data_IF_490929085239
#
_entry.id   IF_490929085239
#
_cell.length_a   1.000
_cell.length_b   1.000
_cell.length_c   1.000
_cell.angle_alpha   90.00
_cell.angle_beta   90.00
_cell.angle_gamma   90.00
#
_symmetry.space_group_name_H-M   'P 1'
#
loop_
_entity.id
_entity.type
_entity.pdbx_description
1 polymer ?
#
# COMPACT_ATOMS: atom_id res chain seq x y z
N UNK A 1 -2.33 -78.94 25.45
CA UNK A 1 -1.07 -78.39 26.02
C UNK A 1 -0.83 -77.07 25.13
N UNK A 2 -0.13 -75.94 26.02
CA UNK A 2 0.37 -75.00 25.81
C UNK A 2 -0.99 -73.66 25.48
N UNK A 3 -1.25 -73.03 26.17
CA UNK A 3 -1.14 -71.87 27.39
C UNK A 3 -1.05 -70.97 26.66
N UNK A 4 -1.97 -69.39 26.66
CA UNK A 4 -1.85 -68.60 27.42
C UNK A 4 -3.14 -68.05 27.67
N UNK A 5 -4.04 -67.81 28.77
CA UNK A 5 -3.69 -67.14 30.10
C UNK A 5 -4.46 -65.67 29.40
N UNK A 6 -5.34 -65.46 30.10
CA UNK A 6 -6.23 -64.00 30.83
C UNK A 6 -6.94 -63.95 30.14
N UNK A 7 -8.01 -63.30 30.97
CA UNK A 7 -9.27 -62.31 30.53
C UNK A 7 -8.94 -61.23 31.93
N UNK A 8 -9.25 -60.07 31.83
CA UNK A 8 -9.93 -58.97 32.93
C UNK A 8 -9.48 -58.05 32.68
N UNK A 9 -9.98 -56.82 31.62
CA UNK A 9 -11.71 -55.64 31.83
C UNK A 9 -11.53 -55.68 33.04
N UNK A 10 -11.39 -53.69 32.97
CA UNK A 10 -11.85 -52.50 33.44
C UNK A 10 -11.35 -51.48 32.27
N UNK A 11 -12.31 -50.27 32.30
CA UNK A 11 -13.98 -49.68 32.44
C UNK A 11 -14.08 -49.38 30.79
N UNK A 12 -15.10 -49.19 30.50
CA UNK A 12 -15.76 -47.81 29.51
C UNK A 12 -16.06 -46.67 30.51
N UNK A 13 -15.49 -45.71 29.65
CA UNK A 13 -16.79 -44.22 29.71
C UNK A 13 -16.63 -44.01 28.43
N UNK A 14 -18.05 -43.86 27.90
CA UNK A 14 -18.48 -43.12 26.97
C UNK A 14 -18.29 -41.61 27.36
N UNK A 15 -17.58 -40.83 26.54
CA UNK A 15 -18.29 -39.60 26.42
C UNK A 15 -18.17 -39.09 24.82
N UNK A 16 -18.79 -39.89 23.91
CA UNK A 16 -18.87 -39.29 22.20
C UNK A 16 -19.89 -37.53 22.74
N UNK A 17 -18.30 -36.62 23.22
CA UNK A 17 -19.36 -34.98 22.76
C UNK A 17 -18.87 -35.03 21.01
N UNK A 18 -20.13 -34.82 20.75
CA UNK A 18 -20.32 -34.50 19.55
C UNK A 18 -20.11 -32.88 19.97
N UNK A 19 -18.85 -32.58 20.01
CA UNK A 19 -18.14 -31.25 19.54
C UNK A 19 -19.04 -30.97 18.33
N UNK A 20 -19.88 -29.90 18.28
CA UNK A 20 -20.08 -29.50 16.93
C UNK A 20 -18.85 -28.88 16.36
N UNK A 21 -18.67 -29.97 15.38
CA UNK A 21 -17.29 -29.47 14.40
C UNK A 21 -17.40 -28.02 13.71
N UNK A 22 -17.43 -27.19 14.62
CA UNK A 22 -16.21 -25.47 14.84
C UNK A 22 -15.06 -26.14 13.60
N UNK A 23 -15.41 -25.79 12.53
CA UNK A 23 -13.90 -26.37 11.33
C UNK A 23 -12.84 -25.24 12.19
N UNK A 24 -11.90 -25.79 12.91
CA UNK A 24 -10.98 -25.19 13.48
C UNK A 24 -9.76 -25.56 11.82
N UNK A 25 -9.72 -24.72 11.03
CA UNK A 25 -9.09 -24.46 9.80
C UNK A 25 -7.98 -24.26 10.43
N UNK A 26 -6.54 -24.99 10.55
CA UNK A 26 -5.22 -25.41 10.81
C UNK A 26 -4.19 -25.03 9.36
N UNK A 27 -3.96 -24.05 9.34
CA UNK A 27 -2.63 -24.23 7.92
C UNK A 27 -1.54 -23.68 8.51
N UNK A 28 -0.19 -24.37 8.56
CA UNK A 28 0.91 -24.29 8.78
C UNK A 28 1.81 -23.08 7.62
N UNK A 29 2.74 -22.30 7.92
CA UNK A 29 3.07 -21.85 7.05
C UNK A 29 4.61 -23.00 7.17
N UNK A 30 4.66 -22.77 5.58
CA UNK A 30 6.06 -23.22 5.18
C UNK A 30 7.02 -22.50 6.09
N UNK A 31 8.54 -23.58 6.41
CA UNK A 31 9.59 -23.42 7.16
C UNK A 31 9.94 -21.90 6.26
N UNK A 32 9.87 -20.59 7.24
CA UNK A 32 11.50 -19.65 7.25
C UNK A 32 12.48 -20.15 7.25
N UNK A 33 13.01 -19.56 5.95
CA UNK A 33 14.68 -20.30 5.58
C UNK A 33 15.44 -19.20 5.98
N UNK A 34 16.69 -19.24 6.32
CA UNK A 34 18.01 -18.85 6.13
C UNK A 34 18.75 -19.38 5.84
N UNK A 35 19.83 -19.03 4.52
CA UNK A 35 20.71 -19.33 4.12
C UNK A 35 21.78 -18.15 4.21
N UNK A 36 23.00 -18.50 4.39
CA UNK A 36 24.53 -18.13 4.20
C UNK A 36 25.36 -18.51 3.12
N UNK A 37 25.74 -17.86 1.77
CA UNK A 37 26.35 -18.21 0.93
C UNK A 37 27.30 -17.53 0.38
N UNK A 38 28.79 -18.18 -0.12
CA UNK A 38 29.84 -17.09 -0.79
C UNK A 38 29.13 -17.55 -2.02
N UNK A 39 29.15 -16.29 -3.20
CA UNK A 39 29.18 -16.65 -4.34
C UNK A 39 30.55 -16.81 -4.91
N UNK A 40 30.29 -17.19 -6.54
CA UNK A 40 31.51 -17.28 -7.15
C UNK A 40 32.21 -16.39 -7.41
N UNK A 41 31.73 -15.01 -6.86
CA UNK A 41 32.57 -13.90 -6.76
C UNK A 41 33.29 -13.06 -5.70
N UNK A 42 33.43 -14.89 -4.68
CA UNK A 42 33.71 -14.28 -3.23
C UNK A 42 32.95 -13.28 -2.50
N UNK A 43 31.69 -13.21 -2.75
CA UNK A 43 30.63 -11.88 -2.02
C UNK A 43 29.92 -12.57 -1.65
N UNK A 44 29.78 -12.48 0.11
CA UNK A 44 28.88 -13.45 1.20
C UNK A 44 26.96 -12.30 1.19
N UNK A 45 26.68 -13.48 0.84
CA UNK A 45 24.58 -13.22 0.48
C UNK A 45 24.37 -14.09 1.47
N UNK A 46 23.45 -12.89 2.03
CA UNK A 46 22.60 -13.42 3.38
C UNK A 46 20.80 -14.06 1.86
N UNK A 47 20.20 -15.24 2.18
CA UNK A 47 18.76 -15.33 1.77
C UNK A 47 18.16 -15.84 2.89
N UNK A 48 16.90 -14.67 2.70
CA UNK A 48 15.55 -14.86 3.72
C UNK A 48 14.42 -15.48 2.65
N UNK A 49 13.94 -16.33 3.48
CA UNK A 49 12.65 -16.48 2.91
C UNK A 49 11.86 -16.49 4.31
N UNK A 50 10.76 -15.86 4.71
CA UNK A 50 9.36 -15.74 5.27
C UNK A 50 8.10 -16.15 4.59
N UNK A 51 7.49 -17.07 4.70
CA UNK A 51 6.32 -17.29 4.80
C UNK A 51 5.24 -16.75 5.74
N UNK A 52 4.24 -16.20 5.41
CA UNK A 52 3.69 -15.51 6.14
C UNK A 52 1.84 -15.37 5.96
N UNK A 53 0.59 -15.70 6.41
CA UNK A 53 -0.82 -15.63 6.60
C UNK A 53 -1.14 -14.41 7.22
N UNK A 54 -1.35 -13.52 6.31
CA UNK A 54 -2.45 -12.13 7.25
C UNK A 54 -3.94 -12.71 7.40
N UNK A 55 -4.94 -12.72 8.27
CA UNK A 55 -6.04 -12.58 8.02
C UNK A 55 -6.63 -11.37 8.28
N UNK A 56 -7.60 -10.84 7.10
CA UNK A 56 -8.38 -9.37 7.27
C UNK A 56 -9.63 -9.67 7.13
N UNK A 57 -10.08 -9.06 8.01
CA UNK A 57 -11.70 -8.54 8.36
C UNK A 57 -12.20 -7.39 7.51
N UNK A 58 -13.16 -7.51 7.01
CA UNK A 58 -13.72 -6.45 6.10
C UNK A 58 -15.24 -6.49 6.34
N UNK A 59 -15.87 -5.00 6.63
CA UNK A 59 -16.84 -4.98 7.10
C UNK A 59 -18.00 -4.54 5.73
N UNK A 60 -19.27 -5.12 5.30
CA UNK A 60 -20.02 -4.76 4.38
C UNK A 60 -20.95 -3.58 5.11
N UNK A 61 -21.63 -3.22 4.13
CA UNK A 61 -22.60 -1.70 4.68
C UNK A 61 -23.80 -2.20 5.27
N UNK A 62 -23.91 -3.46 5.44
CA UNK A 62 -24.84 -4.17 6.16
C UNK A 62 -24.71 -4.99 7.31
N UNK A 63 -23.79 -4.35 7.83
CA UNK A 63 -22.84 -5.47 8.96
C UNK A 63 -22.41 -6.51 8.54
N UNK A 64 -22.29 -6.56 7.35
CA UNK A 64 -21.63 -8.47 6.40
C UNK A 64 -20.18 -8.34 7.15
N UNK A 65 -19.68 -9.29 7.18
CA UNK A 65 -18.16 -9.89 8.19
C UNK A 65 -17.77 -10.82 6.43
N UNK A 66 -17.00 -9.78 5.73
CA UNK A 66 -16.12 -11.04 5.13
C UNK A 66 -14.98 -11.44 5.46
N UNK A 67 -14.46 -12.62 5.22
CA UNK A 67 -12.63 -12.87 5.90
C UNK A 67 -11.91 -13.02 4.66
N UNK A 68 -10.67 -12.77 4.37
CA UNK A 68 -9.62 -12.82 3.59
C UNK A 68 -8.41 -13.01 4.02
N UNK A 69 -8.06 -14.56 3.94
CA UNK A 69 -6.44 -14.95 3.89
C UNK A 69 -5.37 -14.56 3.23
N UNK A 70 -5.08 -13.81 2.96
CA UNK A 70 -3.26 -13.72 2.25
C UNK A 70 -2.57 -14.61 2.46
N UNK A 71 -1.97 -15.49 1.85
CA UNK A 71 -0.73 -16.84 2.18
C UNK A 71 0.19 -15.60 1.39
N UNK A 72 1.54 -15.68 2.04
CA UNK A 72 2.10 -14.81 1.21
C UNK A 72 3.95 -15.50 1.79
N UNK A 73 4.68 -15.51 0.56
CA UNK A 73 6.35 -16.20 0.06
C UNK A 73 7.07 -15.37 0.14
N UNK A 74 7.52 -14.24 1.19
CA UNK A 74 8.91 -13.40 0.76
C UNK A 74 9.91 -14.08 0.53
N UNK A 75 10.64 -13.77 -0.79
CA UNK A 75 12.32 -14.52 -0.36
C UNK A 75 13.25 -12.68 -0.85
N UNK A 76 13.80 -12.52 -0.11
CA UNK A 76 15.05 -11.60 -0.01
C UNK A 76 16.44 -11.96 0.12
N UNK A 77 17.18 -11.32 -0.67
CA UNK A 77 18.41 -11.52 -0.58
C UNK A 77 19.04 -9.95 -0.62
N UNK A 78 20.51 -9.66 -0.01
CA UNK A 78 20.96 -8.59 -0.07
C UNK A 78 22.49 -9.22 0.27
N UNK A 79 23.35 -8.48 -0.17
CA UNK A 79 25.29 -8.37 0.41
C UNK A 79 25.48 -8.22 1.45
N UNK A 80 26.90 -8.83 1.69
CA UNK A 80 27.41 -8.11 3.28
C UNK A 80 28.10 -7.45 2.49
N UNK A 81 28.88 -7.19 1.39
CA UNK A 81 29.92 -6.66 0.66
C UNK A 81 29.40 -5.80 -0.44
N UNK A 82 28.15 -5.55 -0.55
CA UNK A 82 27.85 -4.71 -2.01
C UNK A 82 26.56 -3.89 -1.10
N UNK A 83 26.28 -3.33 -1.04
CA UNK A 83 24.82 -2.62 -1.11
C UNK A 83 23.65 -3.07 -2.07
N UNK A 84 22.34 -3.24 -1.76
CA UNK A 84 21.88 -3.79 -2.35
C UNK A 84 20.78 -5.47 -1.85
N UNK A 85 18.90 -4.57 -2.06
CA UNK A 85 18.30 -6.08 -1.74
C UNK A 85 17.81 -6.34 -2.75
N UNK A 86 17.55 -7.08 -2.89
CA UNK A 86 16.38 -8.25 -4.15
C UNK A 86 15.42 -9.08 -3.55
N UNK A 87 14.28 -8.76 -3.73
CA UNK A 87 13.21 -9.71 -3.53
C UNK A 87 12.05 -10.40 -4.17
N UNK A 88 11.66 -11.57 -4.58
CA UNK A 88 10.95 -11.93 -4.79
C UNK A 88 9.02 -12.70 -4.19
N UNK A 89 8.59 -11.54 -4.01
CA UNK A 89 6.89 -11.85 -3.83
C UNK A 89 6.12 -13.11 -4.19
N UNK A 90 5.63 -14.15 -3.44
CA UNK A 90 4.68 -14.93 -3.85
C UNK A 90 3.48 -14.74 -3.16
N UNK A 91 2.26 -14.43 -3.52
CA UNK A 91 0.67 -13.94 -2.20
C UNK A 91 -0.42 -14.78 -3.22
N UNK A 92 -1.12 -15.12 -2.91
CA UNK A 92 -2.53 -15.61 -3.01
C UNK A 92 -3.79 -15.20 -1.94
N UNK A 93 -4.35 -14.89 -2.25
CA UNK A 93 -5.83 -14.72 -1.57
C UNK A 93 -6.81 -15.22 -1.93
N UNK A 94 -7.36 -15.83 -0.48
CA UNK A 94 -8.76 -16.75 0.11
C UNK A 94 -9.33 -16.01 0.51
N UNK A 95 -11.10 -16.39 -0.03
CA UNK A 95 -12.12 -16.10 1.28
C UNK A 95 -13.07 -17.69 1.36
N UNK A 96 -14.67 -16.89 1.61
CA UNK A 96 -15.53 -17.91 2.07
C UNK A 96 -15.12 -18.85 2.85
N UNK A 97 -15.75 -19.95 3.44
CA UNK A 97 -15.99 -20.97 4.43
C UNK A 97 -14.81 -21.58 4.49
N UNK A 98 -14.21 -21.67 5.93
CA UNK A 98 -12.87 -21.42 6.08
C UNK A 98 -11.71 -21.28 5.22
N UNK A 99 -11.85 -20.08 4.78
CA UNK A 99 -10.61 -19.70 3.66
C UNK A 99 -9.97 -20.50 2.55
N UNK A 100 -11.36 -21.78 1.77
CA UNK A 100 -10.83 -22.23 0.56
C UNK A 100 -10.99 -21.78 -0.39
N UNK A 101 -11.69 -20.69 -1.01
CA UNK A 101 -11.94 -20.27 -2.41
C UNK A 101 -10.59 -19.37 -2.46
N UNK A 102 -10.13 -19.22 -3.61
CA UNK A 102 -8.68 -18.68 -4.62
C UNK A 102 -9.78 -17.26 -4.78
N UNK A 103 -9.06 -16.23 -4.83
CA UNK A 103 -9.65 -14.99 -5.37
C UNK A 103 -8.62 -14.95 -6.59
N UNK A 104 -7.38 -14.58 -5.79
CA UNK A 104 -6.45 -14.22 -6.57
C UNK A 104 -4.98 -14.42 -6.51
N UNK A 105 -4.46 -14.89 -7.49
CA UNK A 105 -2.71 -14.69 -6.98
C UNK A 105 -1.44 -13.96 -7.36
N UNK A 106 -0.39 -13.58 -7.30
CA UNK A 106 0.20 -12.19 -7.63
C UNK A 106 1.83 -12.91 -7.42
N UNK A 107 2.85 -12.34 -8.23
CA UNK A 107 4.22 -12.64 -8.23
C UNK A 107 4.55 -11.19 -8.61
N UNK A 108 5.78 -10.83 -7.93
CA UNK A 108 6.31 -9.89 -8.16
C UNK A 108 7.42 -9.39 -7.33
N UNK A 109 8.71 -8.55 -8.06
CA UNK A 109 9.64 -8.43 -6.99
C UNK A 109 8.99 -7.57 -6.15
N UNK A 110 9.43 -7.60 -5.09
CA UNK A 110 9.30 -7.24 -3.88
C UNK A 110 10.30 -7.41 -2.57
N UNK A 111 10.57 -6.49 -1.66
CA UNK A 111 11.08 -6.80 -0.41
C UNK A 111 10.60 -6.55 0.57
N UNK A 112 9.51 -6.09 1.22
CA UNK A 112 8.54 -5.81 2.00
C UNK A 112 6.84 -6.37 1.21
N UNK A 113 5.97 -6.88 2.28
CA UNK A 113 4.59 -7.09 2.00
C UNK A 113 3.99 -6.15 3.71
N UNK A 114 3.16 -5.62 3.44
CA UNK A 114 2.53 -4.96 4.74
C UNK A 114 0.92 -4.97 4.06
N UNK A 115 0.25 -4.57 5.18
CA UNK A 115 -1.50 -5.10 5.11
C UNK A 115 -2.21 -3.79 6.19
N UNK A 116 -3.27 -3.21 5.59
CA UNK A 116 -4.25 -2.53 5.83
C UNK A 116 -5.36 -3.14 6.18
N UNK A 117 -5.53 -2.98 7.44
CA UNK A 117 -7.38 -4.21 7.97
C UNK A 117 -8.26 -2.90 7.90
N UNK A 118 -8.25 -1.65 7.92
CA UNK A 118 -9.01 -0.79 7.91
C UNK A 118 -9.97 -0.43 6.49
N UNK A 119 -8.98 -0.41 5.20
CA UNK A 119 -9.19 -0.52 3.95
C UNK A 119 -9.37 -1.50 3.34
N UNK A 120 -8.80 -2.65 4.29
CA UNK A 120 -8.41 -3.99 3.00
C UNK A 120 -7.47 -4.07 2.09
N UNK A 121 -6.24 -3.79 2.10
CA UNK A 121 -5.33 -3.57 1.26
C UNK A 121 -4.21 -4.37 1.50
N UNK A 122 -3.61 -5.02 0.58
CA UNK A 122 -2.31 -5.37 0.43
C UNK A 122 -1.52 -4.52 -0.12
N UNK A 123 -0.43 -3.94 0.12
CA UNK A 123 0.76 -3.47 -0.22
C UNK A 123 2.03 -3.96 -0.05
N UNK A 124 2.79 -3.60 -1.37
CA UNK A 124 4.39 -4.24 -1.72
C UNK A 124 5.16 -3.61 -1.63
N UNK A 125 6.09 -3.47 -0.88
CA UNK A 125 7.23 -2.28 -1.19
C UNK A 125 8.75 -2.83 -1.81
N UNK A 126 9.33 -2.12 -2.97
CA UNK A 126 10.76 -2.48 -3.34
C UNK A 126 11.73 -1.58 -2.85
N UNK A 127 12.74 -1.90 -1.87
CA UNK A 127 13.62 -1.08 -1.44
C UNK A 127 14.81 -1.12 -2.28
N UNK A 128 15.70 -0.31 -2.93
CA UNK A 128 17.16 -0.55 -3.07
C UNK A 128 17.75 0.54 -2.22
N UNK A 129 19.00 -0.21 -3.20
CA UNK A 129 20.21 1.18 -2.27
C UNK A 129 20.44 1.89 -2.85
N UNK A 130 21.55 3.36 -2.39
CA UNK A 130 21.77 4.28 -2.80
C UNK A 130 21.18 5.35 -3.05
N UNK A 131 20.27 5.98 -2.19
CA UNK A 131 19.58 6.85 -2.27
C UNK A 131 18.07 7.03 -3.06
N UNK A 132 17.69 5.62 -3.82
CA UNK A 132 16.72 5.42 -4.46
C UNK A 132 15.36 5.38 -3.10
N UNK A 133 14.56 6.35 -3.43
CA UNK A 133 13.51 6.04 -2.20
C UNK A 133 12.56 5.10 -3.03
N UNK A 134 12.33 4.17 -1.42
CA UNK A 134 11.16 2.86 -1.66
C UNK A 134 9.86 3.34 -2.19
N UNK A 135 9.43 2.58 -3.33
CA UNK A 135 8.23 2.88 -4.04
C UNK A 135 7.26 1.24 -3.34
N UNK A 136 6.09 1.53 -3.29
CA UNK A 136 4.96 0.56 -2.89
C UNK A 136 4.03 0.40 -4.17
N UNK A 137 3.21 -0.52 -3.76
CA UNK A 137 2.14 -0.58 -4.45
C UNK A 137 1.31 -1.09 -3.43
N UNK A 138 -0.51 -0.64 -4.02
CA UNK A 138 -1.46 -1.02 -3.37
C UNK A 138 -2.30 -2.13 -4.05
N UNK A 139 -2.86 -2.54 -3.22
CA UNK A 139 -3.73 -3.79 -4.13
C UNK A 139 -5.10 -3.88 -2.96
N UNK A 140 -6.17 -4.06 -3.58
CA UNK A 140 -7.56 -4.06 -2.79
C UNK A 140 -7.44 -5.92 -2.53
N UNK A 141 -7.79 -6.29 -1.55
CA UNK A 141 -7.43 -7.21 -0.92
C UNK A 141 -8.94 -8.47 -1.97
N UNK A 142 -9.74 -7.83 -1.78
CA UNK A 142 -10.47 -8.77 -2.60
C UNK A 142 -10.79 -9.07 -3.86
N UNK A 143 -10.44 -7.95 -4.47
CA UNK A 143 -10.29 -8.31 -5.82
C UNK A 143 -8.92 -8.25 -6.92
N UNK A 144 -7.37 -7.80 -6.31
CA UNK A 144 -6.53 -8.24 -6.53
C UNK A 144 -5.90 -7.12 -7.81
N UNK A 145 -6.84 -6.09 -7.61
CA UNK A 145 -6.59 -4.68 -8.41
C UNK A 145 -5.50 -3.83 -7.58
N UNK A 146 -4.58 -3.37 -8.43
CA UNK A 146 -3.47 -2.10 -8.37
C UNK A 146 -4.31 -1.10 -8.01
N UNK A 147 -4.48 -0.31 -7.40
CA UNK A 147 -4.84 0.81 -6.88
C UNK A 147 -4.00 1.87 -7.68
N UNK A 148 -2.79 1.87 -7.29
CA UNK A 148 -1.67 3.17 -7.31
C UNK A 148 -0.40 2.62 -6.91
N UNK A 149 0.35 3.32 -7.17
CA UNK A 149 2.20 3.17 -6.52
C UNK A 149 1.99 4.38 -5.85
N UNK A 150 2.86 4.62 -4.95
CA UNK A 150 3.27 6.02 -3.97
C UNK A 150 4.84 5.27 -3.45
N UNK A 151 5.01 6.25 -2.80
CA UNK A 151 6.09 6.47 -1.84
C UNK A 151 6.00 6.84 -0.32
N UNK A 152 6.55 6.07 0.62
CA UNK A 152 5.91 6.78 2.09
C UNK A 152 6.69 7.82 2.31
N UNK A 153 6.18 8.88 3.05
CA UNK A 153 6.91 10.14 3.50
C UNK A 153 6.51 10.19 4.26
N UNK A 154 6.03 9.48 5.13
CA UNK A 154 5.52 9.63 6.83
C UNK A 154 6.88 9.18 7.53
N UNK A 155 8.10 10.11 8.06
CA UNK A 155 8.83 9.66 9.34
C UNK A 155 8.09 8.97 10.38
N UNK A 156 8.03 7.61 10.84
CA UNK A 156 8.30 6.96 11.61
C UNK A 156 8.02 5.12 11.04
N UNK A 157 9.26 4.60 11.70
CA UNK A 157 8.93 3.90 11.90
C UNK A 157 8.01 2.80 12.43
N UNK A 158 6.99 2.15 11.97
CA UNK A 158 6.05 1.60 12.22
C UNK A 158 4.18 2.08 11.78
N UNK A 159 4.06 3.18 11.23
CA UNK A 159 2.85 3.28 10.30
C UNK A 159 2.81 1.87 9.55
N UNK A 160 1.62 1.34 9.69
CA UNK A 160 1.18 1.10 8.05
C UNK A 160 1.49 1.58 6.81
N UNK A 161 1.73 0.92 5.78
CA UNK A 161 2.14 2.21 4.54
C UNK A 161 1.08 1.69 3.58
N UNK A 162 0.21 3.09 3.76
CA UNK A 162 -0.72 3.01 2.65
C UNK A 162 -0.63 4.79 1.75
N UNK A 163 -1.20 5.02 0.96
CA UNK A 163 -1.50 6.00 0.10
C UNK A 163 -2.53 6.75 0.75
N UNK A 164 -2.31 7.96 0.89
CA UNK A 164 -3.92 8.91 1.38
C UNK A 164 -5.23 8.64 0.89
N UNK A 165 -5.88 8.58 1.66
CA UNK A 165 -7.56 7.59 1.58
C UNK A 165 -8.28 9.28 1.93
N UNK A 166 -9.35 9.08 0.75
CA UNK A 166 -10.23 10.04 1.27
C UNK A 166 -11.63 9.26 1.03
N UNK A 167 -12.30 9.11 2.68
CA UNK A 167 -13.09 8.68 2.57
C UNK A 167 -14.10 9.49 2.97
N UNK A 168 -15.81 8.74 2.40
CA UNK A 168 -16.94 9.73 2.40
C UNK A 168 -17.98 8.63 3.39
N UNK A 169 -18.25 9.10 4.92
CA UNK A 169 -19.19 8.10 5.65
C UNK A 169 -20.11 8.45 5.03
N UNK A 170 -20.80 6.82 5.58
CA UNK A 170 -22.21 6.95 5.57
C UNK A 170 -22.76 7.07 3.42
N UNK A 171 -21.79 6.90 2.82
CA UNK A 171 -21.93 7.53 1.50
C UNK A 171 -21.66 5.86 0.48
N UNK A 172 -22.65 5.51 -0.48
CA UNK A 172 -22.44 4.80 -1.59
C UNK A 172 -20.94 4.68 -2.54
N UNK A 173 -20.03 5.92 -2.49
CA UNK A 173 -18.93 6.53 -2.61
C UNK A 173 -17.85 5.43 -2.75
N UNK A 174 -16.60 4.90 -3.38
CA UNK A 174 -15.93 4.27 -3.13
C UNK A 174 -14.99 5.22 -2.59
N UNK A 175 -13.98 4.45 -1.52
CA UNK A 175 -12.87 5.19 -1.26
C UNK A 175 -11.86 5.93 -2.41
N UNK A 176 -11.25 6.71 -2.35
CA UNK A 176 -10.32 7.65 -2.99
C UNK A 176 -9.07 7.44 -2.69
N UNK A 177 -7.89 6.73 -3.35
CA UNK A 177 -6.78 6.48 -2.68
C UNK A 177 -5.81 8.62 -4.06
N UNK A 178 -5.22 8.75 -2.58
CA UNK A 178 -3.85 9.47 -3.46
C UNK A 178 -2.48 9.05 -3.03
N UNK A 179 -1.89 8.50 -4.25
CA UNK A 179 -0.02 8.52 -3.92
C UNK A 179 0.67 9.24 -4.40
N UNK A 180 1.75 9.69 -4.01
CA UNK A 180 2.43 10.38 -4.68
C UNK A 180 4.22 9.72 -5.02
N UNK A 181 4.46 9.15 -6.06
CA UNK A 181 5.68 8.97 -6.46
C UNK A 181 7.12 9.77 -7.17
N UNK A 182 8.34 9.39 -6.12
CA UNK A 182 9.09 10.11 -6.53
C UNK A 182 9.82 10.14 -7.82
N UNK A 183 10.80 11.32 -8.13
CA UNK A 183 11.59 10.82 -9.50
C UNK A 183 12.81 9.79 -9.53
N UNK A 184 12.89 9.33 -7.88
CA UNK A 184 13.72 8.49 -7.86
C UNK A 184 13.40 7.07 -7.50
N UNK A 185 12.11 7.02 -7.73
CA UNK A 185 11.30 5.91 -7.26
C UNK A 185 11.66 4.19 -7.37
N UNK A 186 11.61 3.20 -6.50
CA UNK A 186 12.20 2.36 -7.01
C UNK A 186 10.89 1.79 -8.05
N UNK A 187 9.39 2.27 -7.49
CA UNK A 187 8.49 1.64 -8.38
C UNK A 187 7.85 2.99 -9.68
N UNK A 188 7.33 2.08 -10.58
CA UNK A 188 6.25 2.63 -11.55
C UNK A 188 6.49 4.24 -11.85
N UNK A 189 7.89 4.41 -12.48
CA UNK A 189 8.59 5.29 -13.59
C UNK A 189 7.87 5.43 -14.64
N UNK A 190 6.68 6.20 -14.24
CA UNK A 190 5.68 6.35 -15.82
C UNK A 190 5.70 7.80 -15.72
N UNK A 191 6.52 8.09 -15.85
CA UNK A 191 7.31 9.94 -15.90
C UNK A 191 7.52 10.12 -17.50
N UNK A 192 6.81 11.18 -17.81
CA UNK A 192 7.38 12.21 -19.99
C UNK A 192 8.06 12.55 -19.17
N UNK A 193 9.08 12.66 -20.25
CA UNK A 193 10.62 13.55 -20.33
C UNK A 193 9.46 15.49 -20.53
N UNK A 194 10.52 15.90 -19.13
CA UNK A 194 10.14 17.33 -18.56
C UNK A 194 10.67 18.39 -19.48
N UNK A 195 9.76 19.34 -19.93
CA UNK A 195 10.24 20.52 -20.79
C UNK A 195 12.22 20.78 -20.18
N UNK A 196 12.45 21.10 -21.76
CA UNK A 196 13.80 21.93 -21.75
C UNK A 196 14.19 22.50 -20.45
N UNK A 197 15.24 22.12 -19.38
CA UNK A 197 15.60 22.59 -18.31
C UNK A 197 14.92 22.24 -17.19
N UNK A 198 14.12 21.50 -17.14
CA UNK A 198 13.31 20.86 -16.16
C UNK A 198 13.52 19.47 -15.54
N UNK A 199 13.29 19.19 -14.62
CA UNK A 199 13.70 17.79 -14.03
C UNK A 199 12.39 17.16 -13.54
N UNK A 200 12.44 15.93 -13.73
CA UNK A 200 11.21 14.92 -13.22
C UNK A 200 11.05 15.05 -11.95
N UNK A 201 10.27 15.45 -10.84
CA UNK A 201 10.07 15.61 -9.60
C UNK A 201 9.05 14.36 -8.64
N UNK A 202 7.90 14.41 -9.07
CA UNK A 202 7.24 13.53 -8.55
C UNK A 202 6.01 13.34 -9.44
N UNK A 203 5.35 11.89 -9.55
CA UNK A 203 4.22 11.59 -10.25
C UNK A 203 3.06 11.57 -8.63
N UNK A 204 1.83 12.47 -9.06
CA UNK A 204 0.89 12.50 -7.99
C UNK A 204 -0.15 11.51 -8.52
N UNK A 205 -0.75 10.72 -8.17
CA UNK A 205 -1.55 9.66 -9.07
C UNK A 205 -2.99 9.49 -8.30
N UNK A 206 -4.02 9.40 -8.52
CA UNK A 206 -5.55 9.37 -8.02
C UNK A 206 -6.55 8.17 -8.77
N UNK A 207 -7.24 7.74 -7.72
CA UNK A 207 -7.78 6.29 -8.37
C UNK A 207 -8.99 5.82 -7.51
N UNK A 208 -8.94 4.93 -7.58
CA UNK A 208 -10.03 3.79 -6.91
C UNK A 208 -9.95 2.42 -7.49
N UNK A 209 -10.33 1.59 -6.27
CA UNK A 209 -9.92 -0.08 -6.79
C UNK A 209 -10.78 -0.34 -7.94
N UNK A 210 -9.77 -0.50 -9.28
CA UNK A 210 -10.54 -0.90 -9.89
C UNK A 210 -10.31 0.28 -11.05
N UNK A 211 -10.29 1.37 -11.16
CA UNK A 211 -10.21 2.56 -11.86
C UNK A 211 -9.32 3.97 -11.46
N UNK A 212 -8.23 4.06 -12.62
CA UNK A 212 -7.87 4.99 -12.20
C UNK A 212 -8.24 6.47 -12.64
N UNK A 213 -7.99 7.87 -12.34
CA UNK A 213 -8.77 8.84 -12.96
C UNK A 213 -7.71 9.89 -13.00
N UNK A 214 -6.35 10.17 -12.11
CA UNK A 214 -5.34 11.12 -12.50
C UNK A 214 -4.47 10.31 -12.54
N UNK A 215 -3.71 11.24 -13.57
CA UNK A 215 -1.93 11.76 -13.01
C UNK A 215 -1.33 12.36 -13.52
N UNK A 216 -0.85 13.53 -12.45
CA UNK A 216 -0.21 14.75 -12.31
C UNK A 216 1.30 14.34 -12.25
N UNK A 217 2.46 14.79 -13.19
CA UNK A 217 3.57 14.82 -13.49
C UNK A 217 4.15 16.26 -12.65
N UNK A 218 4.92 16.51 -11.47
CA UNK A 218 5.61 17.70 -11.02
C UNK A 218 6.94 17.55 -11.66
N UNK A 219 7.70 18.68 -12.47
CA UNK A 219 8.69 18.90 -12.99
C UNK A 219 9.34 19.99 -12.13
N UNK A 220 10.39 19.89 -11.59
CA UNK A 220 11.17 21.56 -11.25
C UNK A 220 12.21 21.63 -12.23
N UNK A 221 12.97 23.23 -12.35
CA UNK A 221 14.16 23.28 -12.24
C UNK A 221 15.14 23.53 -11.10
N UNK A 222 16.35 22.67 -11.31
CA UNK A 222 17.45 22.14 -10.02
C UNK A 222 18.55 23.15 -9.86
N UNK A 223 18.52 23.39 -9.20
CA UNK A 223 20.13 24.20 -9.11
C UNK A 223 21.41 23.19 -9.92
N UNK A 224 22.44 24.04 -10.16
CA UNK A 224 23.65 23.00 -10.71
C UNK A 224 24.96 21.97 -9.64
N UNK A 225 24.32 20.58 -9.75
CA UNK A 225 24.54 20.24 -8.98
C UNK A 225 23.98 19.51 -7.89
N UNK A 226 22.41 19.62 -7.97
CA UNK A 226 22.03 19.30 -7.09
C UNK A 226 20.87 18.22 -7.89
N UNK A 227 19.98 17.61 -7.25
CA UNK A 227 18.72 16.68 -7.56
C UNK A 227 17.57 16.63 -7.21
N UNK A 228 16.30 16.99 -7.80
CA UNK A 228 15.45 17.31 -7.24
C UNK A 228 14.94 16.15 -6.27
N UNK A 229 14.47 16.57 -4.60
CA UNK A 229 13.93 15.87 -3.47
C UNK A 229 12.88 16.22 -3.42
N UNK A 230 11.54 15.10 -2.92
CA UNK A 230 10.82 15.80 -2.15
C UNK A 230 10.46 15.84 -0.79
N UNK A 231 10.98 16.99 -0.12
CA UNK A 231 10.97 16.77 1.51
C UNK A 231 10.16 16.04 2.24
N UNK A 232 8.48 16.51 2.14
CA UNK A 232 7.45 16.49 2.83
C UNK A 232 6.29 16.18 1.65
N UNK A 233 5.31 15.15 1.92
CA UNK A 233 3.91 15.50 1.33
C UNK A 233 3.09 15.49 2.52
N UNK A 234 1.76 15.79 2.56
CA UNK A 234 0.92 16.15 3.55
C UNK A 234 -0.59 16.12 3.06
N UNK A 235 -1.21 15.71 3.68
CA UNK A 235 -2.79 16.18 3.17
C UNK A 235 -3.49 16.74 4.21
N UNK A 236 -4.04 17.99 3.77
CA UNK A 236 -4.90 18.96 4.88
C UNK A 236 -5.42 19.76 4.52
N UNK A 237 -6.54 19.90 5.29
CA UNK A 237 -7.96 20.60 4.89
C UNK A 237 -7.78 22.27 4.29
N UNK A 238 -8.90 22.33 2.99
CA UNK A 238 -8.68 23.50 2.59
C UNK A 238 -9.48 24.47 2.88
N UNK A 239 -9.09 25.86 4.08
CA UNK A 239 -9.63 26.73 4.60
C UNK A 239 -10.69 27.50 3.45
N UNK A 240 -10.49 27.13 2.09
CA UNK A 240 -11.23 28.46 1.43
C UNK A 240 -12.09 27.53 1.12
N UNK A 241 -12.82 26.55 1.22
CA UNK A 241 -14.20 25.85 1.06
C UNK A 241 -14.94 25.57 2.08
N UNK A 242 -15.70 25.81 1.92
CA UNK A 242 -17.22 25.89 2.86
C UNK A 242 -17.23 24.46 3.31
N UNK A 243 -17.58 24.10 4.99
CA UNK A 243 -17.84 23.51 5.41
C UNK A 243 -16.11 22.43 6.06
N UNK A 244 -15.14 22.42 5.31
CA UNK A 244 -13.96 21.79 5.00
C UNK A 244 -13.38 21.79 6.95
N UNK A 245 -13.80 22.59 7.59
CA UNK A 245 -13.86 22.69 8.92
C UNK A 245 -13.87 21.17 10.06
N UNK A 246 -15.53 20.57 8.84
CA UNK A 246 -16.03 19.39 9.55
C UNK A 246 -14.87 18.20 9.00
N UNK A 247 -14.29 18.41 8.03
CA UNK A 247 -12.87 17.42 7.50
C UNK A 247 -12.02 16.40 8.78
N UNK A 248 -12.57 15.16 9.22
CA UNK A 248 -11.49 15.14 10.00
C UNK A 248 -9.32 14.20 9.46
N UNK A 249 -8.86 14.50 9.92
CA UNK A 249 -7.37 13.94 8.93
C UNK A 249 -6.80 13.53 10.23
N UNK A 250 -6.46 11.99 10.12
CA UNK A 250 -5.51 11.24 10.85
C UNK A 250 -5.25 9.83 10.28
N UNK A 251 -3.63 9.94 10.37
CA UNK A 251 -2.74 8.67 9.57
C UNK A 251 -3.07 9.10 8.25
N UNK A 252 -2.73 10.04 7.60
CA UNK A 252 -3.19 10.24 6.13
C UNK A 252 -4.30 9.60 5.70
N UNK A 253 -5.66 9.64 6.17
CA UNK A 253 -6.95 9.37 5.66
C UNK A 253 -7.67 10.75 6.28
N UNK A 254 -8.64 10.94 5.38
CA UNK A 254 -9.10 12.50 5.07
C UNK A 254 -10.73 12.21 5.11
N UNK A 255 -11.41 12.09 6.03
CA UNK A 255 -12.50 11.42 6.28
C UNK A 255 -13.73 12.92 5.98
N UNK A 256 -14.64 13.22 5.31
CA UNK A 256 -15.18 14.02 4.88
C UNK A 256 -16.18 14.24 4.96
N UNK A 257 -16.22 14.77 6.58
CA UNK A 257 -18.24 14.72 7.17
C UNK A 257 -18.76 15.67 6.53
N UNK A 258 -18.05 16.61 5.90
CA UNK A 258 -19.13 17.41 5.38
C UNK A 258 -19.91 17.25 4.12
N UNK A 259 -19.99 15.90 3.43
CA UNK A 259 -20.63 15.12 2.42
C UNK A 259 -21.12 14.25 3.10
N UNK A 260 -21.13 13.93 4.57
CA UNK A 260 -22.11 12.79 4.73
C UNK A 260 -23.67 12.17 4.28
N UNK A 261 -23.26 11.16 4.09
CA UNK A 261 -25.07 10.64 2.81
C UNK A 261 -24.84 11.20 1.66
N UNK A 262 -24.06 12.00 1.36
CA UNK A 262 -23.60 12.65 -0.12
C UNK A 262 -23.20 11.48 -1.09
N UNK A 263 -23.84 10.74 -2.33
CA UNK A 263 -23.65 10.28 -3.45
C UNK A 263 -22.86 10.87 -4.69
N UNK A 264 -23.51 11.76 -5.15
CA UNK A 264 -22.53 12.70 -5.56
C UNK A 264 -20.95 13.38 -5.70
N UNK A 265 -20.10 12.94 -6.59
CA UNK A 265 -19.00 12.74 -7.08
C UNK A 265 -18.52 14.81 -7.21
N UNK A 266 -19.79 15.21 -7.27
CA UNK A 266 -19.00 16.50 -7.44
C UNK A 266 -19.39 17.36 -6.37
N UNK A 267 -19.60 16.66 -5.11
CA UNK A 267 -19.79 17.71 -3.90
C UNK A 267 -18.19 17.46 -3.29
N UNK A 268 -17.57 16.26 -3.49
CA UNK A 268 -16.06 15.76 -2.89
C UNK A 268 -15.18 16.82 -3.02
N UNK A 269 -14.82 17.97 -1.83
CA UNK A 269 -13.96 19.07 -2.10
C UNK A 269 -13.53 19.18 -0.41
N UNK A 270 -12.56 19.85 -0.44
CA UNK A 270 -12.40 20.00 1.45
C UNK A 270 -10.76 19.78 1.65
N UNK A 271 -10.02 19.14 0.97
CA UNK A 271 -8.71 18.95 1.33
C UNK A 271 -7.87 19.39 0.30
N UNK A 272 -6.89 19.29 0.01
CA UNK A 272 -5.98 19.72 -0.06
C UNK A 272 -4.01 18.99 -0.24
N UNK A 273 -3.56 18.50 -1.32
CA UNK A 273 -2.13 18.08 -1.06
C UNK A 273 -1.13 18.69 -1.18
N UNK A 274 -0.61 19.12 0.28
CA UNK A 274 0.96 19.74 0.06
C UNK A 274 2.32 18.87 -0.20
N UNK A 275 2.42 19.28 -1.37
CA UNK A 275 4.13 18.75 -1.91
C UNK A 275 5.24 19.58 -1.22
N UNK A 276 6.19 19.87 -0.67
CA UNK A 276 7.33 20.51 -0.32
C UNK A 276 8.28 19.40 -1.48
N UNK A 277 9.04 20.53 -2.45
CA UNK A 277 10.30 20.12 -3.09
C UNK A 277 11.03 21.05 -2.99
N UNK A 278 12.51 20.53 -3.36
CA UNK A 278 14.16 21.46 -3.24
C UNK A 278 14.91 20.51 -4.24
N UNK A 279 15.26 21.75 -5.02
CA UNK A 279 16.09 21.52 -5.97
C UNK A 279 18.12 22.31 -5.86
N UNK A 280 17.89 22.65 -4.78
CA UNK A 280 19.03 23.60 -4.22
C UNK A 280 18.68 24.88 -4.22
N UNK A 281 17.53 25.43 -4.33
CA UNK A 281 17.51 27.17 -4.20
C UNK A 281 16.34 27.28 -3.55
N UNK A 282 16.08 26.40 -1.92
CA UNK A 282 15.29 26.41 -1.30
C UNK A 282 14.23 25.65 -1.17
N UNK A 283 13.65 25.35 -0.48
CA UNK A 283 11.84 24.49 -0.56
C UNK A 283 10.95 25.92 -1.38
N UNK A 284 10.39 24.76 -1.83
CA UNK A 284 9.19 24.94 -3.05
C UNK A 284 8.12 24.23 -2.35
N UNK A 285 6.98 24.98 -2.34
CA UNK A 285 5.61 24.39 -1.68
C UNK A 285 4.81 24.23 -3.27
N UNK A 286 4.30 23.24 -3.42
CA UNK A 286 2.94 23.25 -4.08
C UNK A 286 1.73 21.95 -3.78
N UNK A 287 0.63 22.91 -4.14
CA UNK A 287 -0.22 22.88 -3.19
C UNK A 287 -2.07 22.32 -4.46
N UNK A 288 -2.10 20.95 -4.34
CA UNK A 288 -3.26 20.85 -5.40
C UNK A 288 -4.70 20.42 -4.66
N UNK A 289 -5.98 21.15 -4.47
CA UNK A 289 -6.80 21.41 -4.29
C UNK A 289 -7.21 19.94 -4.79
N UNK A 290 -8.52 19.05 -3.94
CA UNK A 290 -9.23 18.49 -4.48
C UNK A 290 -10.64 18.95 -4.93
N UNK A 291 -11.41 18.86 -5.80
CA UNK A 291 -12.71 19.79 -6.16
C UNK A 291 -13.36 18.76 -7.27
N UNK A 292 -14.60 18.73 -7.06
CA UNK A 292 -15.20 17.55 -7.90
C UNK A 292 -14.65 16.14 -7.69
N UNK A 293 -14.04 15.61 -6.79
CA UNK A 293 -13.39 14.58 -7.13
C UNK A 293 -12.20 14.07 -7.79
N UNK A 294 -11.17 15.34 -7.75
CA UNK A 294 -10.39 15.25 -8.66
C UNK A 294 -9.37 16.30 -8.17
N UNK A 295 -7.54 16.02 -8.57
CA UNK A 295 -7.16 16.97 -8.13
C UNK A 295 -7.60 18.10 -9.18
N UNK A 296 -7.45 19.15 -8.61
CA UNK A 296 -7.61 20.36 -9.58
C UNK A 296 -6.50 21.16 -9.90
N UNK A 297 -5.61 21.28 -10.91
CA UNK A 297 -4.62 21.87 -11.14
C UNK A 297 -5.10 23.63 -11.51
N UNK A 298 -6.23 23.59 -12.05
CA UNK A 298 -6.47 25.29 -12.58
C UNK A 298 -6.43 26.31 -10.84
N UNK A 299 -6.86 25.80 -9.82
CA UNK A 299 -6.43 26.40 -9.03
C UNK A 299 -5.32 25.66 -8.14
N UNK A 300 -4.20 24.80 -8.38
CA UNK A 300 -3.36 24.25 -7.91
C UNK A 300 -2.23 25.68 -7.66
N UNK A 301 -1.45 25.97 -6.82
CA UNK A 301 -0.57 26.72 -5.91
C UNK A 301 0.82 26.29 -6.67
N UNK A 302 1.39 26.60 -7.76
CA UNK A 302 2.84 26.09 -8.22
C UNK A 302 3.99 27.01 -7.99
N UNK A 303 4.82 27.33 -7.20
CA UNK A 303 5.68 28.14 -7.00
C UNK A 303 6.81 28.27 -8.24
N UNK A 304 7.20 29.29 -8.65
CA UNK A 304 8.16 29.38 -9.54
C UNK A 304 9.23 28.50 -9.98
N UNK A 305 9.24 28.01 -10.91
CA UNK A 305 10.97 26.95 -11.15
C UNK A 305 10.34 25.35 -11.03
N UNK A 306 9.00 25.88 -10.81
CA UNK A 306 8.26 24.40 -10.79
C UNK A 306 7.24 24.10 -11.74
N UNK A 307 6.86 23.19 -12.37
CA UNK A 307 5.40 22.75 -13.80
C UNK A 307 4.91 21.95 -12.80
N UNK A 308 3.17 22.04 -12.86
CA UNK A 308 3.00 20.85 -12.69
C UNK A 308 1.87 20.97 -14.18
N UNK A 309 1.58 19.51 -14.34
CA UNK A 309 0.85 19.13 -15.81
C UNK A 309 0.00 17.59 -15.46
N UNK A 310 -1.22 17.58 -16.47
CA UNK A 310 -1.90 16.85 -16.46
C UNK A 310 -0.47 15.49 -17.19
N UNK A 311 -0.88 14.21 -16.99
CA UNK A 311 -0.30 13.05 -18.50
C UNK A 311 -1.67 12.20 -18.48
N UNK A 312 -1.79 12.34 -19.64
CA UNK A 312 -2.71 11.24 -20.42
C UNK A 312 -2.76 9.70 -19.46
N UNK A 313 -3.93 9.06 -19.91
CA UNK A 313 -3.82 7.56 -19.13
C UNK A 313 -3.63 6.36 -20.25
#
# INVERSE_FOLDING_TARGET
>A
MNRFKWILLAIASTAVVAVAAEHVFFQTAGTSAFGYVKDLNNLRQVKKVLQNYELLVMYGPSDSQSLYLVDSKLTTQYSLDVDGITGKLKMEVRTGDNLQIPLWNKAEDATSIDYDHEFGLVTTGLSQCCGATTGYRAYDVKSGYLILSFNSFSSGNGAVQHPFVLDVPNSQLPQRYIGVVSGDSTRDQDFVTPAPGMVKTALVKMGIVGKFYQRLQLDMKVAEGYAPSIMSVTMEKNSNVPDSGKIEINNDVATLWNIDGGSDPSAIQGVQIKIVVNGGDGDKTVIIPVMKDRLNLDQATVPEGVSLKAQAL
#
